data_IF_374117244957
#
_entry.id   IF_374117244957
#
_cell.length_a   1.000
_cell.length_b   1.000
_cell.length_c   1.000
_cell.angle_alpha   90.00
_cell.angle_beta   90.00
_cell.angle_gamma   90.00
#
_symmetry.space_group_name_H-M   'P 1'
#
loop_
_entity.id
_entity.type
_entity.pdbx_description
1 polymer ?
#
# COMPACT_ATOMS: atom_id res chain seq x y z
N UNK A 1 -0.89 3.91 18.63
CA UNK A 1 -1.83 4.50 17.55
C UNK A 1 -3.52 5.12 18.32
N UNK A 2 -3.41 4.40 19.62
CA UNK A 2 -4.50 4.57 20.40
C UNK A 2 -4.07 6.38 21.03
N UNK A 3 -3.14 6.50 21.25
CA UNK A 3 -2.86 7.89 22.02
C UNK A 3 -2.34 8.58 20.74
N UNK A 4 -2.29 8.92 19.37
CA UNK A 4 -2.67 9.61 18.43
C UNK A 4 -3.96 10.11 18.04
N UNK A 5 -4.47 9.03 18.27
CA UNK A 5 -5.63 9.16 17.98
C UNK A 5 -6.37 9.78 19.00
N UNK A 6 -6.32 9.66 20.09
CA UNK A 6 -6.47 10.73 21.59
C UNK A 6 -6.30 12.20 21.51
N UNK A 7 -5.00 12.33 20.84
CA UNK A 7 -4.40 14.00 20.39
C UNK A 7 -5.35 14.38 19.38
N UNK A 8 -5.47 13.82 18.37
CA UNK A 8 -6.01 14.74 17.10
C UNK A 8 -7.44 14.36 17.31
N UNK A 9 -7.91 13.86 18.38
CA UNK A 9 -9.18 13.88 18.79
C UNK A 9 -9.86 14.77 19.42
N UNK A 10 -8.86 15.61 20.59
CA UNK A 10 -8.98 16.44 21.67
C UNK A 10 -9.22 17.75 21.01
N UNK A 11 -10.11 18.34 21.43
CA UNK A 11 -10.78 19.35 21.00
C UNK A 11 -9.84 20.72 21.26
N UNK A 12 -9.27 20.76 22.14
CA UNK A 12 -7.92 21.83 22.76
C UNK A 12 -6.93 22.08 21.48
N UNK A 13 -6.77 20.40 20.90
CA UNK A 13 -5.34 20.23 19.82
C UNK A 13 -6.06 20.71 18.35
N UNK A 14 -7.49 20.70 17.94
CA UNK A 14 -8.17 20.52 17.30
C UNK A 14 -8.13 22.52 17.04
N UNK A 15 -8.42 23.29 18.09
CA UNK A 15 -8.43 24.41 17.98
C UNK A 15 -7.38 24.89 17.73
N UNK A 16 -6.08 24.24 18.86
CA UNK A 16 -4.70 24.75 18.33
C UNK A 16 -4.30 24.36 16.91
N UNK A 17 -4.73 23.72 16.19
CA UNK A 17 -4.40 23.05 14.61
C UNK A 17 -4.96 24.64 13.55
N UNK A 18 -6.31 25.13 13.90
CA UNK A 18 -7.02 25.55 13.56
C UNK A 18 -6.42 27.31 13.21
N UNK A 19 -5.84 27.58 14.62
CA UNK A 19 -4.81 29.05 14.38
C UNK A 19 -3.77 28.79 14.07
N UNK A 20 -3.03 27.50 13.89
CA UNK A 20 -1.44 27.67 13.50
C UNK A 20 -1.50 27.54 11.48
N UNK A 21 -0.40 28.53 11.24
CA UNK A 21 -0.58 29.28 10.03
C UNK A 21 -0.39 27.84 8.92
N UNK A 22 -1.05 27.41 8.20
CA UNK A 22 -1.04 26.14 7.01
C UNK A 22 0.59 26.10 6.30
N UNK A 23 0.91 27.23 6.48
CA UNK A 23 2.72 26.42 5.96
C UNK A 23 3.11 25.55 7.09
N UNK A 24 2.88 25.97 8.39
CA UNK A 24 3.72 25.46 9.77
C UNK A 24 2.92 24.22 9.70
N UNK A 25 1.87 23.76 9.38
CA UNK A 25 1.31 22.42 9.44
C UNK A 25 1.99 21.71 8.27
N UNK A 26 2.00 22.71 7.25
CA UNK A 26 2.87 21.60 5.42
C UNK A 26 3.84 21.15 6.44
N UNK A 27 4.82 21.87 6.34
CA UNK A 27 6.13 21.88 7.04
C UNK A 27 6.33 20.91 8.34
N UNK A 28 5.57 20.73 9.10
CA UNK A 28 5.19 19.89 10.07
C UNK A 28 5.12 18.32 9.57
N UNK A 29 3.99 18.42 8.87
CA UNK A 29 3.53 17.34 8.52
C UNK A 29 4.83 16.65 7.31
N UNK A 30 5.19 17.64 6.47
CA UNK A 30 6.77 17.13 5.69
C UNK A 30 8.01 16.10 6.47
N UNK A 31 7.81 16.89 7.74
CA UNK A 31 8.83 16.59 8.41
C UNK A 31 8.63 15.45 9.03
N UNK A 32 7.63 14.94 9.79
CA UNK A 32 7.44 13.65 10.26
C UNK A 32 7.25 12.60 9.51
N UNK A 33 6.57 12.78 7.95
CA UNK A 33 7.09 12.15 6.69
C UNK A 33 7.90 11.82 6.42
N UNK A 34 8.86 12.81 6.25
CA UNK A 34 10.57 12.26 5.95
C UNK A 34 10.92 11.35 7.18
N UNK A 35 10.96 11.84 8.55
CA UNK A 35 11.41 10.38 9.49
C UNK A 35 10.49 9.49 9.89
N UNK A 36 9.49 8.94 9.07
CA UNK A 36 8.70 7.92 9.16
C UNK A 36 9.81 7.43 8.02
N UNK A 37 9.60 7.86 6.49
CA UNK A 37 10.02 7.24 5.38
C UNK A 37 11.66 6.46 5.52
N UNK A 38 12.69 7.23 6.39
CA UNK A 38 14.15 7.09 6.94
C UNK A 38 13.71 5.50 7.70
N UNK A 39 12.81 5.93 9.12
CA UNK A 39 13.16 4.47 9.62
C UNK A 39 12.22 3.43 9.32
N UNK A 40 11.24 3.60 7.90
CA UNK A 40 10.37 2.55 7.57
C UNK A 40 11.16 2.22 6.24
N UNK A 41 12.66 2.13 5.80
CA UNK A 41 12.95 1.73 4.62
C UNK A 41 14.11 0.56 5.11
N UNK A 42 14.08 -0.07 6.12
CA UNK A 42 14.95 -1.12 6.92
C UNK A 42 13.65 -2.08 7.16
N UNK A 43 12.95 -1.48 7.65
CA UNK A 43 11.48 -2.83 8.30
C UNK A 43 10.44 -2.62 7.11
N UNK A 44 10.64 -2.24 5.93
CA UNK A 44 9.54 -2.13 4.89
C UNK A 44 9.80 -3.20 3.97
N UNK A 45 11.24 -3.91 4.23
CA UNK A 45 11.74 -5.29 3.51
C UNK A 45 11.01 -6.65 4.08
N UNK A 46 11.45 -6.61 5.56
CA UNK A 46 11.29 -7.55 6.41
C UNK A 46 9.33 -7.44 6.71
N UNK A 47 8.70 -6.27 6.88
CA UNK A 47 6.97 -6.10 6.10
C UNK A 47 6.42 -6.76 4.89
N UNK A 48 7.36 -6.19 4.54
CA UNK A 48 6.48 -6.76 2.39
C UNK A 48 6.55 -8.02 2.50
N UNK A 49 7.37 -8.75 3.38
CA UNK A 49 8.01 -10.33 2.75
C UNK A 49 6.45 -10.57 3.80
N UNK A 50 6.36 -10.48 4.99
CA UNK A 50 5.09 -10.75 6.10
C UNK A 50 4.01 -10.55 5.84
N UNK A 51 3.26 -8.91 4.76
CA UNK A 51 2.73 -8.83 4.39
C UNK A 51 2.19 -8.90 3.00
N UNK A 52 2.83 -9.49 2.04
CA UNK A 52 2.69 -10.09 1.01
C UNK A 52 2.21 -12.06 1.36
N UNK A 53 3.00 -12.30 2.20
CA UNK A 53 2.49 -14.02 2.49
C UNK A 53 1.42 -14.18 3.59
N UNK A 54 0.51 -12.71 3.96
CA UNK A 54 -0.40 -12.85 4.77
C UNK A 54 -1.87 -12.76 3.68
N UNK A 55 -1.07 -11.75 2.36
CA UNK A 55 -2.48 -11.73 0.98
C UNK A 55 -2.03 -13.08 0.52
N UNK A 56 -1.08 -13.46 0.34
CA UNK A 56 -1.33 -14.87 -0.29
C UNK A 56 -2.14 -15.90 0.31
N UNK A 57 -1.83 -16.07 1.66
CA UNK A 57 -2.42 -16.88 2.85
C UNK A 57 -4.03 -16.57 2.23
N UNK A 58 -4.27 -14.99 2.31
CA UNK A 58 -6.08 -14.65 2.24
C UNK A 58 -6.47 -15.14 1.19
N UNK A 59 -5.91 -15.01 -0.26
CA UNK A 59 -6.48 -15.21 -1.60
C UNK A 59 -6.23 -16.82 -2.03
N UNK A 60 -5.74 -17.78 -1.14
CA UNK A 60 -5.56 -19.12 -1.29
C UNK A 60 -6.86 -19.58 -0.25
N UNK A 61 -7.05 -18.87 0.69
CA UNK A 61 -8.25 -19.64 1.68
C UNK A 61 -9.45 -18.73 0.95
N UNK A 62 -9.34 -17.44 -0.16
CA UNK A 62 -11.07 -17.44 -0.56
C UNK A 62 -10.82 -18.56 -2.22
N UNK A 63 -9.83 -18.77 -2.60
CA UNK A 63 -9.99 -20.04 -3.37
C UNK A 63 -10.46 -21.28 -3.39
N UNK A 64 -10.74 -21.50 -1.59
CA UNK A 64 -10.95 -22.78 -1.17
C UNK A 64 -12.76 -22.37 -1.41
N UNK A 65 -13.24 -21.51 -1.35
CA UNK A 65 -14.51 -21.19 -1.29
C UNK A 65 -14.95 -21.06 -2.48
N UNK A 66 -14.46 -20.16 -3.52
CA UNK A 66 -14.90 -19.83 -5.00
C UNK A 66 -13.48 -19.96 -5.59
N UNK A 67 -13.74 -20.09 -7.20
CA UNK A 67 -12.39 -19.87 -8.18
C UNK A 67 -12.86 -18.55 -8.61
N UNK A 68 -11.46 -17.68 -8.46
CA UNK A 68 -10.64 -16.66 -9.08
C UNK A 68 -10.17 -16.55 -9.96
N UNK A 69 -9.76 -16.28 -11.27
CA UNK A 69 -8.64 -16.11 -12.01
C UNK A 69 -7.37 -15.18 -11.76
N UNK A 70 -7.87 -13.70 -11.15
CA UNK A 70 -7.34 -13.02 -10.78
C UNK A 70 -7.23 -12.37 -9.64
N UNK A 71 -6.73 -12.01 -8.52
CA UNK A 71 -7.16 -11.14 -6.89
C UNK A 71 -5.44 -9.64 -7.38
N UNK A 72 -6.37 -8.78 -7.65
CA UNK A 72 -5.38 -7.47 -8.40
C UNK A 72 -5.48 -6.75 -6.78
N UNK A 73 -4.59 -6.45 -6.11
CA UNK A 73 -4.60 -5.04 -5.34
C UNK A 73 -3.42 -3.92 -5.52
N UNK A 74 -3.57 -2.83 -4.65
CA UNK A 74 -2.98 -1.66 -4.66
C UNK A 74 -2.82 -1.67 -3.39
N UNK A 75 -1.85 -0.38 -3.13
CA UNK A 75 -1.84 0.27 -1.85
C UNK A 75 -0.15 0.06 -1.45
N UNK A 76 0.48 -0.95 -1.67
CA UNK A 76 1.33 -1.67 -1.11
C UNK A 76 2.83 -0.90 -1.86
N UNK A 77 2.27 -0.21 -2.78
CA UNK A 77 3.02 0.72 -3.78
C UNK A 77 4.49 -0.60 -4.12
N UNK A 78 4.39 -1.57 -4.21
CA UNK A 78 5.48 -2.66 -5.16
C UNK A 78 4.86 -3.73 -5.50
N UNK A 79 5.25 -3.63 -7.33
CA UNK A 79 4.80 -4.32 -7.95
C UNK A 79 5.06 -6.11 -7.75
N UNK A 80 4.00 -6.35 -7.75
CA UNK A 80 4.39 -8.45 -7.61
C UNK A 80 2.72 -8.53 -8.48
N UNK A 81 3.94 -9.93 -8.88
CA UNK A 81 2.83 -11.10 -9.65
C UNK A 81 3.72 -12.68 -9.08
N UNK A 82 2.31 -12.89 -8.63
CA UNK A 82 2.70 -14.18 -7.56
C UNK A 82 1.56 -15.41 -8.02
N UNK A 83 1.78 -16.60 -8.76
CA UNK A 83 0.77 -17.53 -9.03
C UNK A 83 0.66 -18.34 -7.90
N UNK A 84 -0.59 -18.43 -7.63
CA UNK A 84 -1.19 -18.62 -6.25
C UNK A 84 -1.61 -20.40 -6.55
N UNK A 85 -2.19 -20.77 -7.39
CA UNK A 85 -2.33 -22.24 -7.80
C UNK A 85 -2.25 -22.13 -9.78
N UNK A 86 -2.23 -23.45 -10.57
CA UNK A 86 -1.63 -23.02 -11.83
C UNK A 86 -3.08 -22.54 -12.77
N UNK A 87 -4.08 -21.90 -12.49
CA UNK A 87 -5.07 -20.85 -12.83
C UNK A 87 -5.45 -19.88 -11.99
N UNK A 88 -4.82 -19.55 -10.73
CA UNK A 88 -4.83 -18.61 -10.34
C UNK A 88 -3.74 -17.68 -9.84
N UNK A 89 -4.08 -15.92 -10.20
CA UNK A 89 -2.08 -15.01 -10.18
C UNK A 89 -2.98 -14.47 -9.11
N UNK A 90 -1.96 -13.57 -8.32
CA UNK A 90 -2.38 -12.47 -7.35
C UNK A 90 -1.03 -11.41 -7.77
N UNK A 91 -1.98 -10.79 -8.00
CA UNK A 91 -1.38 -8.93 -8.46
C UNK A 91 -1.52 -7.86 -8.01
N UNK A 92 0.10 -7.64 -7.41
CA UNK A 92 -0.18 -6.20 -6.83
C UNK A 92 0.60 -4.75 -8.13
N UNK A 93 0.16 -3.98 -7.92
CA UNK A 93 -0.04 -3.04 -9.40
C UNK A 93 1.24 -2.17 -8.72
N UNK A 94 1.78 -2.02 -7.44
CA UNK A 94 2.87 -0.78 -7.35
C UNK A 94 2.10 0.42 -7.30
N UNK A 95 2.83 1.22 -7.97
CA UNK A 95 2.87 2.57 -8.24
C UNK A 95 2.97 3.64 -9.34
N UNK A 96 2.45 4.69 -9.05
CA UNK A 96 2.71 5.48 -10.48
C UNK A 96 3.43 7.06 -9.84
N UNK A 97 4.69 6.73 -8.53
CA UNK A 97 5.34 7.37 -7.97
C UNK A 97 6.76 7.03 -7.96
N UNK A 98 7.35 5.67 -7.83
CA UNK A 98 8.63 5.19 -8.31
C UNK A 98 8.56 4.63 -8.89
N UNK A 99 7.77 2.97 -9.19
CA UNK A 99 7.75 2.26 -10.03
C UNK A 99 6.83 2.06 -11.72
N UNK A 100 5.73 3.33 -11.44
CA UNK A 100 5.32 3.18 -13.03
C UNK A 100 4.89 2.31 -13.43
N UNK A 101 4.10 1.12 -12.68
CA UNK A 101 3.24 0.03 -13.18
C UNK A 101 1.87 -0.18 -12.69
N UNK A 102 1.50 -0.44 -14.10
CA UNK A 102 0.17 -1.19 -14.21
C UNK A 102 -0.14 -2.54 -14.72
N UNK A 103 -1.56 -2.81 -15.00
CA UNK A 103 -1.80 -4.05 -15.10
C UNK A 103 -2.82 -4.22 -16.66
N UNK A 104 -2.62 -4.99 -17.45
CA UNK A 104 -3.35 -5.25 -18.63
C UNK A 104 -3.93 -6.70 -18.83
N UNK A 105 -5.21 -6.31 -19.12
CA UNK A 105 -6.43 -7.29 -19.07
C UNK A 105 -6.26 -7.54 -20.56
N UNK A 106 -5.78 -8.57 -21.35
CA UNK A 106 -5.92 -8.88 -22.79
C UNK A 106 -6.79 -10.50 -22.78
N UNK A 107 -7.97 -10.48 -22.98
CA UNK A 107 -9.24 -11.24 -23.06
C UNK A 107 -9.19 -12.10 -22.05
N UNK A 108 -8.09 -13.10 -21.53
CA UNK A 108 -8.10 -14.36 -20.38
C UNK A 108 -6.85 -14.09 -19.99
N UNK A 109 -5.98 -13.18 -20.69
CA UNK A 109 -4.42 -12.78 -19.63
C UNK A 109 -4.85 -11.86 -19.01
N UNK A 110 -3.89 -11.59 -17.91
CA UNK A 110 -3.29 -10.19 -17.52
C UNK A 110 -1.98 -10.39 -17.11
N UNK A 111 -1.65 -9.03 -17.83
CA UNK A 111 0.25 -8.75 -17.37
C UNK A 111 0.59 -7.30 -16.94
N UNK A 112 1.23 -7.60 -15.81
CA UNK A 112 2.13 -6.74 -15.00
C UNK A 112 2.94 -6.16 -16.06
N UNK A 113 2.66 -4.74 -16.48
CA UNK A 113 3.77 -3.61 -17.20
C UNK A 113 3.86 -2.69 -16.64
N UNK A 114 5.13 -1.98 -17.06
CA UNK A 114 6.00 -0.87 -16.61
C UNK A 114 5.42 -0.12 -17.73
N UNK A 115 5.10 1.09 -17.37
CA UNK A 115 5.39 2.31 -18.58
C UNK A 115 7.08 3.02 -18.83
N UNK A 116 6.60 2.99 -19.85
CA UNK A 116 7.86 3.64 -20.49
C UNK A 116 7.62 4.82 -21.15
N UNK A 117 7.97 6.46 -20.81
CA UNK A 117 7.92 7.50 -21.09
C UNK A 117 8.42 7.70 -22.25
#
# INVERSE_FOLDING_TARGET
YKWMKKIFTNKFFIWCFKWMHPDIGVSLGQFLSRENKIMSAEKDAAFIDKASEWLTKYCKRKLEAEHYDFFIFGHRHLPLDVELNGSSRYINLGDWITHFTFAELGGKSLSLKKYKG
#
